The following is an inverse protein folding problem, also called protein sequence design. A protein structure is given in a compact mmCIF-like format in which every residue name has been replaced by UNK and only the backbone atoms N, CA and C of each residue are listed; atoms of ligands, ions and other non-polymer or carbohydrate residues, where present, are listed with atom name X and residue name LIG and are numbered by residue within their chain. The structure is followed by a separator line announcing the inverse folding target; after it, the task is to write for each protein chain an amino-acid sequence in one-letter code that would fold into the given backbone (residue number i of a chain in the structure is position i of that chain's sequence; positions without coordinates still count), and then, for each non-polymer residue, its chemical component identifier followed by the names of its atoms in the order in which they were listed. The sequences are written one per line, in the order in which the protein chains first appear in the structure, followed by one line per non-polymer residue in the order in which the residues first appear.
data_IF_706713277744
#
_entry.id   IF_706713277744
#
_cell.length_a   1.000
_cell.length_b   1.000
_cell.length_c   1.000
_cell.angle_alpha   90.00
_cell.angle_beta   90.00
_cell.angle_gamma   90.00
#
_symmetry.space_group_name_H-M   'P 1'
#
loop_
_entity.id
_entity.type
_entity.pdbx_description
1 polymer ?
#
# COMPACT_ATOMS: atom_id res chain seq x y z
N UNK A 1 23.87 14.24 4.91
CA UNK A 1 24.26 12.50 5.28
C UNK A 1 23.56 13.38 6.94
N UNK A 2 22.88 12.67 7.84
CA UNK A 2 22.28 13.23 8.95
C UNK A 2 23.08 11.65 9.92
N UNK A 3 24.41 12.48 10.58
CA UNK A 3 24.54 11.63 11.68
C UNK A 3 23.57 11.52 12.78
N UNK A 4 23.53 10.28 12.32
CA UNK A 4 22.66 9.48 13.77
C UNK A 4 23.56 9.85 14.99
N UNK A 5 23.80 10.52 15.91
CA UNK A 5 23.99 10.62 16.83
C UNK A 5 23.69 9.34 17.82
N UNK A 6 24.36 8.19 18.56
CA UNK A 6 24.37 6.97 18.79
C UNK A 6 25.02 8.12 20.51
N UNK A 7 24.20 7.98 21.24
CA UNK A 7 24.62 8.33 22.60
C UNK A 7 24.30 7.83 23.86
N UNK A 8 24.98 6.36 23.43
CA UNK A 8 25.56 5.87 24.59
C UNK A 8 27.27 5.27 24.26
N UNK A 9 27.92 5.63 24.28
CA UNK A 9 29.34 5.19 24.72
C UNK A 9 29.53 4.72 26.44
N UNK A 10 29.06 3.57 26.61
CA UNK A 10 29.64 2.58 27.37
C UNK A 10 31.10 2.15 27.01
N UNK A 11 32.27 2.46 27.60
CA UNK A 11 33.13 1.92 27.51
C UNK A 11 33.37 0.51 27.75
N UNK A 12 32.74 -0.26 26.91
CA UNK A 12 32.94 -1.19 26.18
C UNK A 12 32.85 -2.31 24.88
N UNK A 13 33.14 -3.38 24.44
CA UNK A 13 33.04 -3.80 23.15
C UNK A 13 31.33 -3.84 23.13
N UNK A 14 30.80 -3.16 22.40
CA UNK A 14 29.68 -3.60 21.82
C UNK A 14 29.69 -4.34 20.65
N UNK A 15 29.14 -6.01 21.11
CA UNK A 15 28.86 -6.90 20.20
C UNK A 15 27.65 -6.83 18.83
N UNK A 16 27.58 -5.93 17.88
CA UNK A 16 26.17 -5.97 16.88
C UNK A 16 26.31 -7.53 16.62
N UNK A 17 25.23 -7.99 16.53
CA UNK A 17 25.01 -8.88 15.70
C UNK A 17 23.99 -8.98 14.76
N UNK A 18 24.52 -9.09 13.88
CA UNK A 18 23.77 -9.04 12.69
C UNK A 18 23.28 -10.71 11.81
N UNK A 19 21.79 -10.86 12.09
CA UNK A 19 21.45 -11.54 11.65
C UNK A 19 20.64 -11.25 9.76
N UNK A 20 21.23 -12.41 9.31
CA UNK A 20 20.74 -12.47 7.72
C UNK A 20 19.15 -13.14 8.12
N UNK A 21 18.21 -11.92 7.59
CA UNK A 21 17.15 -12.61 7.44
C UNK A 21 16.40 -12.88 5.66
N UNK A 22 15.85 -14.20 5.91
CA UNK A 22 15.51 -14.43 4.10
C UNK A 22 15.15 -13.16 3.50
N UNK A 23 14.79 -13.07 2.32
CA UNK A 23 14.35 -11.92 1.79
C UNK A 23 13.09 -12.60 1.54
N UNK A 24 12.43 -11.31 1.31
CA UNK A 24 11.23 -11.48 0.39
C UNK A 24 11.16 -11.31 -0.59
N UNK A 25 10.17 -12.71 -1.42
CA UNK A 25 10.37 -12.34 -3.20
C UNK A 25 9.82 -10.98 -3.11
N UNK A 26 8.54 -11.09 -3.08
CA UNK A 26 7.77 -9.83 -3.68
C UNK A 26 7.71 -8.69 -2.19
N UNK A 27 8.55 -7.26 -2.99
CA UNK A 27 8.87 -6.41 -1.42
C UNK A 27 8.59 -4.95 -1.97
N UNK A 28 7.57 -4.05 -1.28
CA UNK A 28 7.49 -2.86 -1.10
C UNK A 28 8.68 -2.45 -1.65
N UNK A 29 9.00 -1.54 -2.63
CA UNK A 29 10.37 -1.22 -2.93
C UNK A 29 10.16 0.34 -2.95
N UNK A 30 9.10 1.24 -3.30
CA UNK A 30 8.78 2.52 -3.54
C UNK A 30 7.12 2.81 -3.18
N UNK A 31 7.57 3.99 -2.01
CA UNK A 31 6.15 4.88 -1.94
C UNK A 31 5.79 6.39 -1.82
N UNK A 32 5.13 6.64 -2.51
CA UNK A 32 4.70 8.25 -3.20
C UNK A 32 3.54 8.46 -2.49
N UNK A 33 3.58 8.97 -1.51
CA UNK A 33 2.66 10.02 -0.06
C UNK A 33 2.45 11.12 -0.45
N UNK A 34 3.00 12.27 -1.49
CA UNK A 34 3.33 13.37 -0.86
C UNK A 34 2.22 14.35 -1.58
N UNK A 35 1.92 15.40 -1.03
CA UNK A 35 1.30 16.19 -1.49
C UNK A 35 1.89 17.38 -2.18
N UNK A 36 1.39 17.66 -3.43
CA UNK A 36 1.64 18.45 -4.11
C UNK A 36 0.49 19.94 -4.46
N UNK A 37 1.40 20.89 -5.43
CA UNK A 37 -0.38 21.38 -5.47
C UNK A 37 -1.25 21.16 -6.71
N UNK A 38 -2.42 21.78 -6.85
CA UNK A 38 -3.05 21.52 -8.12
C UNK A 38 -2.75 22.99 -8.98
N UNK A 39 -2.80 22.86 -10.08
CA UNK A 39 -2.36 23.13 -11.34
C UNK A 39 -2.46 24.69 -11.32
N UNK A 40 -3.38 24.63 -10.71
CA UNK A 40 -3.42 26.68 -10.44
C UNK A 40 -2.81 27.12 -9.23
N UNK A 41 -2.43 26.29 -8.75
CA UNK A 41 -1.47 26.39 -7.21
C UNK A 41 -2.38 26.86 -6.07
N UNK A 42 -3.73 26.55 -5.78
CA UNK A 42 -4.78 26.91 -4.76
C UNK A 42 -4.94 26.09 -3.62
N UNK A 43 -4.94 24.42 -4.21
CA UNK A 43 -5.39 23.76 -3.14
C UNK A 43 -4.29 22.87 -3.77
N UNK A 44 -4.50 22.21 -2.34
CA UNK A 44 -3.53 20.64 -2.20
C UNK A 44 -4.06 19.42 -3.49
N UNK A 45 -3.07 19.02 -3.81
CA UNK A 45 -3.10 17.92 -4.78
C UNK A 45 -2.85 16.26 -4.50
N UNK A 46 -3.00 15.06 -4.31
CA UNK A 46 -2.87 13.86 -3.64
C UNK A 46 -3.24 12.89 -4.12
N UNK A 47 -3.79 13.16 -5.62
CA UNK A 47 -4.33 12.08 -6.07
C UNK A 47 -3.45 11.16 -7.06
N UNK A 48 -1.95 11.61 -7.35
CA UNK A 48 -0.85 11.04 -7.43
C UNK A 48 -0.47 10.10 -7.08
N UNK A 49 -0.79 9.43 -5.86
CA UNK A 49 0.00 8.45 -4.89
C UNK A 49 -0.16 7.38 -5.52
N UNK A 50 1.27 6.25 -5.06
CA UNK A 50 1.64 5.28 -5.53
C UNK A 50 2.42 4.42 -4.84
N UNK A 51 2.50 2.81 -4.75
CA UNK A 51 3.53 2.15 -4.55
C UNK A 51 4.15 1.47 -5.68
N UNK A 52 5.12 0.79 -5.28
CA UNK A 52 5.57 -0.17 -6.50
C UNK A 52 6.09 -1.76 -5.64
N UNK A 53 5.27 -2.51 -6.48
CA UNK A 53 5.86 -3.33 -6.18
C UNK A 53 7.49 -4.35 -6.97
N UNK A 54 8.43 -4.93 -6.22
CA UNK A 54 9.27 -5.29 -7.05
C UNK A 54 9.09 -6.71 -7.00
N UNK A 55 9.72 -7.64 -7.59
CA UNK A 55 10.55 -8.99 -7.22
C UNK A 55 12.02 -8.96 -7.61
N UNK A 56 12.31 -9.12 -6.07
CA UNK A 56 13.29 -8.83 -5.66
C UNK A 56 14.16 -10.73 -5.49
N UNK A 57 13.69 -11.49 -5.77
CA UNK A 57 14.35 -12.90 -6.13
C UNK A 57 14.77 -13.16 -7.57
N UNK A 58 16.25 -14.37 -7.73
CA UNK A 58 16.43 -14.78 -9.28
C UNK A 58 15.40 -15.86 -9.74
N UNK A 59 14.51 -15.65 -8.94
CA UNK A 59 13.20 -16.58 -9.88
C UNK A 59 11.87 -15.62 -10.71
N UNK A 60 11.16 -16.06 -11.60
CA UNK A 60 9.81 -15.71 -11.94
C UNK A 60 9.34 -15.64 -10.86
N UNK A 61 8.32 -14.58 -10.36
CA UNK A 61 7.51 -14.67 -9.16
C UNK A 61 6.20 -14.46 -10.28
N UNK A 62 4.84 -14.66 -9.15
CA UNK A 62 3.73 -14.58 -9.80
C UNK A 62 3.01 -13.52 -9.39
N UNK A 63 1.83 -12.32 -9.39
CA UNK A 63 1.58 -11.30 -8.67
C UNK A 63 -0.27 -12.16 -8.29
N UNK A 64 -0.57 -13.40 -8.85
CA UNK A 64 -2.07 -13.89 -8.89
C UNK A 64 -1.84 -14.20 -7.52
N UNK A 65 -3.08 -13.69 -6.60
CA UNK A 65 -3.43 -13.57 -5.29
C UNK A 65 -2.46 -12.92 -4.38
N UNK A 66 -1.61 -12.15 -5.11
CA UNK A 66 -0.93 -11.14 -3.93
C UNK A 66 -1.90 -10.07 -3.65
N UNK A 67 -2.12 -9.84 -2.12
CA UNK A 67 -3.00 -8.97 -1.38
C UNK A 67 -2.03 -7.88 -1.62
N UNK A 68 -2.99 -6.77 -1.35
CA UNK A 68 -2.81 -5.37 -0.90
C UNK A 68 -3.19 -4.72 0.00
N UNK A 69 -3.33 -4.17 1.29
CA UNK A 69 -3.89 -3.33 1.82
C UNK A 69 -3.32 -1.87 2.85
N UNK A 70 -4.15 -1.49 3.85
CA UNK A 70 -3.36 -1.13 4.45
C UNK A 70 -4.06 -1.16 6.45
N UNK A 71 -2.75 -0.38 7.07
CA UNK A 71 -3.10 -0.94 8.23
C UNK A 71 -3.37 0.27 8.85
N UNK A 72 -3.70 0.74 10.01
CA UNK A 72 -3.70 1.94 10.81
C UNK A 72 -2.66 2.11 11.35
N UNK A 73 -1.45 3.21 10.97
CA UNK A 73 -0.34 3.37 11.05
C UNK A 73 -0.04 3.54 12.79
N UNK A 74 1.20 2.87 12.79
CA UNK A 74 1.53 2.74 14.57
C UNK A 74 1.64 4.20 15.20
N UNK A 75 1.25 4.44 16.42
CA UNK A 75 1.61 6.34 16.67
C UNK A 75 1.19 7.28 15.32
N UNK A 76 0.43 6.81 14.67
CA UNK A 76 -0.04 7.68 13.41
C UNK A 76 -1.24 9.09 13.99
N UNK A 77 -1.47 9.15 15.48
CA UNK A 77 -2.54 10.24 16.15
C UNK A 77 -2.02 10.37 17.90
N UNK A 78 -2.30 11.38 18.06
CA UNK A 78 -2.32 11.89 19.55
C UNK A 78 -2.96 11.01 20.42
N UNK A 79 -3.99 9.70 20.10
CA UNK A 79 -4.56 9.15 20.62
C UNK A 79 -4.50 7.82 20.70
N UNK A 80 -4.46 7.26 21.87
CA UNK A 80 -4.04 5.71 22.34
C UNK A 80 -5.28 5.02 21.60
N UNK A 81 -6.31 5.50 20.44
CA UNK A 81 -7.15 5.00 20.18
C UNK A 81 -6.38 3.72 18.87
N UNK A 82 -5.63 4.62 18.23
CA UNK A 82 -4.84 3.70 17.22
C UNK A 82 -3.80 2.95 17.60
N UNK A 83 -3.85 2.95 18.58
CA UNK A 83 -2.44 1.78 19.50
C UNK A 83 -2.78 0.62 19.40
N UNK A 84 -4.77 0.72 19.91
CA UNK A 84 -5.39 -0.55 19.86
C UNK A 84 -5.27 -1.79 18.54
N UNK A 85 -5.17 -1.18 17.89
CA UNK A 85 -5.22 -2.09 16.63
C UNK A 85 -3.78 -2.69 16.40
N UNK A 86 -2.88 -2.29 17.02
CA UNK A 86 -1.31 -2.89 16.85
C UNK A 86 -0.98 -3.80 18.67
N UNK A 87 -1.44 -2.94 19.21
CA UNK A 87 -0.85 -3.38 20.58
C UNK A 87 -2.63 -4.64 21.16
N UNK A 88 -1.77 -5.10 22.04
CA UNK A 88 -3.59 -5.71 22.62
C UNK A 88 -3.68 -4.81 23.71
N UNK A 89 -4.96 -5.83 24.50
CA UNK A 89 -5.43 -4.97 25.63
C UNK A 89 -4.72 -4.55 26.74
N UNK A 90 -3.75 -5.56 26.91
CA UNK A 90 -2.61 -4.66 27.68
C UNK A 90 -1.76 -3.45 27.76
N UNK A 91 -1.73 -2.91 25.94
CA UNK A 91 -0.92 -1.95 26.00
C UNK A 91 0.42 -2.06 25.39
N UNK A 92 0.92 -3.57 25.81
CA UNK A 92 2.53 -3.96 25.85
C UNK A 92 2.93 -4.56 24.97
N UNK A 93 1.97 -5.79 24.34
CA UNK A 93 2.25 -6.32 23.67
C UNK A 93 1.40 -6.16 22.35
N UNK A 94 2.57 -6.73 20.73
CA UNK A 94 2.10 -6.36 19.87
C UNK A 94 1.22 -7.95 19.54
N UNK A 95 -0.05 -7.61 19.15
CA UNK A 95 -1.25 -8.51 18.86
C UNK A 95 -0.40 -9.41 17.66
N UNK A 96 -0.93 -10.84 17.52
CA UNK A 96 -0.37 -11.62 16.74
C UNK A 96 -1.51 -11.43 15.42
N UNK A 97 -2.10 -10.70 15.31
CA UNK A 97 -2.97 -10.52 13.92
C UNK A 97 -3.58 -8.77 14.22
N UNK A 98 -3.15 -8.38 12.71
CA UNK A 98 -3.22 -7.01 12.73
C UNK A 98 -4.63 -6.78 11.25
N UNK A 99 -5.69 -5.99 11.81
CA UNK A 99 -6.37 -6.00 10.67
C UNK A 99 -6.01 -5.06 9.47
N UNK A 100 -6.30 -5.12 8.65
CA UNK A 100 -6.67 -4.57 7.21
C UNK A 100 -7.62 -3.08 7.57
N UNK A 101 -7.12 -2.24 7.41
CA UNK A 101 -7.57 -0.84 7.26
C UNK A 101 -8.64 -0.43 5.91
N UNK A 102 -10.23 -0.11 6.25
CA UNK A 102 -10.56 0.32 5.18
C UNK A 102 -10.60 -0.75 3.65
N UNK A 103 -10.01 -1.32 3.04
CA UNK A 103 -10.25 -1.71 1.61
C UNK A 103 -9.15 -2.75 1.58
N UNK A 104 -9.28 -3.90 1.06
CA UNK A 104 -8.20 -4.87 0.84
C UNK A 104 -8.18 -5.29 -0.55
N UNK A 105 -7.35 -4.92 -1.26
CA UNK A 105 -7.49 -5.87 -2.89
C UNK A 105 -6.22 -6.90 -2.96
N UNK A 106 -6.46 -7.69 -4.12
CA UNK A 106 -5.75 -8.85 -4.94
C UNK A 106 -5.22 -8.40 -6.15
N UNK A 107 -4.34 -8.70 -6.65
CA UNK A 107 -4.05 -8.76 -7.71
C UNK A 107 -5.12 -10.15 -8.18
N UNK A 108 -5.70 -9.91 -9.54
CA UNK A 108 -6.38 -11.11 -9.86
C UNK A 108 -6.02 -12.65 -10.56
N UNK A 109 -6.42 -13.41 -10.58
CA UNK A 109 -5.95 -14.86 -11.85
C UNK A 109 -5.70 -15.52 -11.08
N UNK A 110 -5.15 -16.75 -11.35
CA UNK A 110 -5.27 -18.09 -10.88
C UNK A 110 -4.00 -18.92 -10.59
N UNK A 111 -3.37 -18.20 -10.53
CA UNK A 111 -1.73 -18.10 -10.16
C UNK A 111 -0.64 -18.31 -10.75
N UNK A 112 -0.95 -18.34 -12.43
CA UNK A 112 0.41 -17.60 -13.04
C UNK A 112 0.04 -16.95 -14.35
N UNK A 113 -0.81 -15.79 -14.17
CA UNK A 113 -1.55 -15.14 -14.99
C UNK A 113 -0.49 -13.91 -15.31
N UNK A 114 -0.14 -13.41 -14.17
CA UNK A 114 0.60 -12.30 -13.92
C UNK A 114 2.01 -12.65 -13.60
N UNK A 115 2.95 -12.82 -14.64
CA UNK A 115 4.07 -13.31 -14.13
C UNK A 115 5.00 -11.58 -13.93
N UNK A 116 5.97 -11.95 -13.57
CA UNK A 116 7.39 -10.64 -12.67
C UNK A 116 8.57 -10.82 -12.89
N UNK A 117 8.52 -10.49 -13.81
CA UNK A 117 10.66 -11.32 -13.64
C UNK A 117 11.42 -10.93 -12.84
N UNK A 118 12.66 -11.46 -12.40
CA UNK A 118 13.70 -10.72 -11.51
C UNK A 118 14.02 -9.33 -11.64
N UNK A 119 13.60 -8.83 -10.63
CA UNK A 119 13.94 -7.08 -10.75
C UNK A 119 13.19 -6.68 -11.54
N UNK A 120 11.68 -7.19 -12.19
CA UNK A 120 10.98 -6.08 -12.72
C UNK A 120 9.93 -5.88 -11.63
N UNK A 121 9.13 -4.70 -11.69
CA UNK A 121 8.70 -3.72 -10.77
C UNK A 121 7.14 -3.61 -11.45
N UNK A 122 5.91 -3.46 -10.79
CA UNK A 122 5.00 -3.11 -11.31
C UNK A 122 4.10 -1.73 -9.92
N UNK A 123 3.17 -0.83 -10.24
CA UNK A 123 3.29 -0.05 -10.02
C UNK A 123 1.47 0.42 -9.56
N UNK A 124 1.05 0.08 -8.39
CA UNK A 124 -0.07 -0.10 -8.07
C UNK A 124 -0.57 1.76 -7.74
N UNK A 125 -1.22 2.23 -7.84
CA UNK A 125 -1.83 3.77 -8.40
C UNK A 125 -3.35 3.87 -7.74
N UNK A 126 -3.63 4.63 -7.00
CA UNK A 126 -4.68 4.94 -6.79
C UNK A 126 -5.58 5.91 -7.27
N UNK A 127 -5.21 6.24 -8.04
CA UNK A 127 -5.57 7.10 -9.81
C UNK A 127 -4.91 6.75 -10.78
N UNK A 128 -5.19 5.64 -11.12
CA UNK A 128 -4.15 5.36 -12.54
C UNK A 128 -4.67 6.46 -14.01
N UNK A 129 -4.32 7.46 -13.46
CA UNK A 129 -4.53 8.06 -15.32
C UNK A 129 -3.33 8.91 -15.47
N UNK A 130 -3.47 10.39 -16.23
CA UNK A 130 -2.52 10.70 -16.28
C UNK A 130 -2.72 12.35 -15.42
N UNK A 131 -1.32 12.60 -14.96
CA UNK A 131 -1.73 13.46 -13.71
C UNK A 131 -0.62 15.00 -14.24
N UNK A 132 -0.06 14.76 -14.46
CA UNK A 132 0.70 16.42 -15.52
C UNK A 132 0.18 17.37 -15.86
N UNK A 133 -1.25 17.13 -15.89
CA UNK A 133 -1.72 18.72 -16.38
C UNK A 133 -2.79 18.99 -14.68
N UNK A 134 -2.45 18.37 -13.87
CA UNK A 134 -4.11 18.67 -12.61
C UNK A 134 -2.45 19.18 -11.23
N UNK A 135 -1.45 18.95 -11.72
CA UNK A 135 -0.44 19.31 -10.59
C UNK A 135 0.79 20.09 -10.70
N UNK A 136 1.28 21.09 -10.18
CA UNK A 136 2.07 21.76 -10.62
C UNK A 136 3.93 21.39 -10.28
N UNK A 137 3.98 19.98 -9.77
CA UNK A 137 5.49 19.71 -9.27
C UNK A 137 6.04 19.07 -10.09
N UNK A 138 5.49 18.00 -10.88
CA UNK A 138 6.58 16.97 -12.02
C UNK A 138 5.07 16.61 -12.63
N UNK A 139 5.44 15.94 -13.96
CA UNK A 139 4.40 15.29 -15.19
C UNK A 139 4.85 13.95 -14.60
N UNK A 140 3.75 13.29 -14.10
CA UNK A 140 3.53 11.92 -13.62
C UNK A 140 2.25 11.27 -14.69
N UNK A 141 2.21 10.42 -15.18
CA UNK A 141 1.59 9.14 -15.74
C UNK A 141 1.62 8.11 -15.22
N UNK A 142 0.37 8.15 -14.33
CA UNK A 142 0.05 6.43 -13.60
C UNK A 142 -1.23 5.80 -14.81
N UNK A 143 -1.14 5.76 -16.17
CA UNK A 143 -1.87 5.46 -17.05
C UNK A 143 -0.67 4.50 -17.68
N UNK A 144 0.38 3.97 -17.67
CA UNK A 144 1.38 2.76 -18.14
C UNK A 144 1.21 1.64 -18.02
N UNK A 145 1.14 0.44 -18.79
CA UNK A 145 0.88 -0.71 -18.98
C UNK A 145 1.67 -1.56 -17.78
N UNK A 146 2.26 -0.93 -16.64
CA UNK A 146 2.69 -1.48 -15.62
C UNK A 146 2.26 -0.98 -14.44
N UNK A 147 1.50 -0.64 -14.63
CA UNK A 147 -0.09 0.29 -13.74
C UNK A 147 -0.76 -0.58 -13.77
N UNK A 148 -1.39 -1.00 -12.15
CA UNK A 148 -2.60 -1.37 -11.66
C UNK A 148 -2.93 -0.02 -10.91
N UNK A 149 -4.60 -0.34 -10.98
CA UNK A 149 -5.63 1.01 -10.34
C UNK A 149 -6.02 -0.04 -9.24
N UNK A 150 -6.16 0.76 -8.13
CA UNK A 150 -6.87 0.34 -6.49
C UNK A 150 -8.28 1.13 -6.52
N UNK A 151 -8.88 0.75 -7.42
CA UNK A 151 -10.40 0.92 -7.79
C UNK A 151 -11.24 0.36 -7.79
N UNK A 152 -12.46 0.34 -7.47
CA UNK A 152 -14.02 0.34 -6.85
C UNK A 152 -14.89 1.37 -7.90
N UNK A 153 -15.93 1.08 -8.46
CA UNK A 153 -17.06 1.89 -9.19
C UNK A 153 -17.48 2.84 -8.36
N UNK A 154 -18.05 2.57 -6.78
CA UNK A 154 -18.43 3.49 -5.92
C UNK A 154 -17.36 5.09 -6.14
N UNK A 155 -15.98 4.98 -6.27
CA UNK A 155 -15.14 5.69 -5.90
C UNK A 155 -15.40 7.29 -7.08
N UNK A 156 -16.29 6.61 -8.23
CA UNK A 156 -16.66 7.25 -9.41
C UNK A 156 -17.26 8.19 -9.17
N UNK A 157 -17.99 8.41 -7.77
CA UNK A 157 -19.15 9.18 -7.65
C UNK A 157 -18.73 10.37 -6.93
N UNK A 158 -18.22 11.60 -7.13
CA UNK A 158 -17.91 12.72 -6.53
C UNK A 158 -16.43 12.83 -6.02
N UNK A 159 -15.63 11.83 -6.01
CA UNK A 159 -14.58 11.41 -5.67
C UNK A 159 -13.90 12.34 -6.27
N UNK A 160 -11.85 12.41 -6.09
CA UNK A 160 -10.74 13.03 -6.30
C UNK A 160 -10.25 11.93 -6.60
N UNK A 161 -10.93 10.70 -6.49
CA UNK A 161 -9.89 9.16 -7.06
C UNK A 161 -10.79 8.73 -8.73
N UNK A 162 -10.53 9.29 -9.79
CA UNK A 162 -10.56 9.48 -10.90
C UNK A 162 -10.55 7.79 -11.29
N UNK A 163 -11.27 7.33 -12.56
CA UNK A 163 -11.73 5.88 -12.60
C UNK A 163 -10.47 5.50 -13.53
N UNK A 164 -9.60 4.20 -13.24
CA UNK A 164 -8.45 4.17 -14.53
C UNK A 164 -8.35 4.54 -15.61
N UNK A 165 -7.56 5.25 -16.50
CA UNK A 165 -7.32 4.70 -18.05
C UNK A 165 -8.09 3.99 -18.56
N UNK A 166 -8.15 4.08 -19.91
CA UNK A 166 -8.80 2.63 -20.63
C UNK A 166 -7.44 2.13 -20.54
N UNK A 167 -7.43 0.99 -20.37
CA UNK A 167 -6.32 -0.42 -20.70
C UNK A 167 -5.85 -0.83 -19.39
N UNK A 168 -5.72 0.28 -18.46
CA UNK A 168 -4.84 -0.31 -17.11
C UNK A 168 -6.04 -1.26 -16.32
N UNK A 169 -5.14 -2.58 -15.57
CA UNK A 169 -5.92 -3.32 -15.18
C UNK A 169 -6.25 -2.96 -13.92
N UNK A 170 -7.17 -3.65 -13.12
CA UNK A 170 -7.64 -3.40 -11.61
C UNK A 170 -7.35 -4.31 -11.04
N UNK A 171 -7.03 -4.54 -9.59
CA UNK A 171 -6.52 -5.10 -8.54
C UNK A 171 -8.62 -5.31 -8.35
N UNK A 172 -8.53 -6.66 -7.49
CA UNK A 172 -9.99 -6.85 -7.28
C UNK A 172 -10.01 -6.35 -5.84
N UNK A 173 -11.28 -5.77 -5.42
CA UNK A 173 -11.55 -5.57 -3.95
C UNK A 173 -12.39 -6.28 -3.47
N UNK A 174 -11.40 -7.42 -2.15
CA UNK A 174 -12.15 -8.69 -1.54
C UNK A 174 -12.82 -8.43 -0.52
N UNK A 175 -12.11 -6.71 0.38
CA UNK A 175 -12.46 -6.30 1.25
C UNK A 175 -12.97 -5.12 1.54
N UNK A 176 -13.94 -4.65 1.99
CA UNK A 176 -14.31 -3.00 1.75
C UNK A 176 -15.25 -2.70 3.31
N UNK A 177 -14.47 -2.33 4.02
CA UNK A 177 -15.10 -1.88 5.34
C UNK A 177 -15.20 -0.38 5.55
N UNK A 178 -15.19 0.39 4.59
CA UNK A 178 -15.48 1.85 4.83
C UNK A 178 -16.35 2.38 3.55
N UNK A 179 -17.08 2.86 3.99
CA UNK A 179 -18.38 3.48 3.23
C UNK A 179 -17.63 4.68 2.62
N UNK A 180 -16.50 5.55 2.25
CA UNK A 180 -15.84 6.42 1.94
C UNK A 180 -16.04 5.88 0.50
N UNK A 181 -16.03 6.88 -0.56
CA UNK A 181 -15.53 6.61 -1.95
C UNK A 181 -14.37 7.31 -2.32
N UNK A 182 -13.37 6.97 -1.56
CA UNK A 182 -11.87 7.13 -2.03
C UNK A 182 -11.09 6.64 -1.48
N UNK A 183 -10.18 6.42 -1.74
CA UNK A 183 -8.19 5.89 -1.06
C UNK A 183 -7.38 7.23 -0.73
N UNK A 184 -6.85 7.66 -0.10
CA UNK A 184 -6.04 8.23 0.41
C UNK A 184 -4.93 7.67 1.21
N UNK A 185 -3.34 7.92 0.14
CA UNK A 185 -2.62 7.30 1.79
C UNK A 185 -2.23 8.36 2.83
N UNK A 186 -2.16 7.90 4.02
CA UNK A 186 -1.22 9.07 4.42
C UNK A 186 0.05 9.52 4.15
N UNK A 187 -0.05 11.04 4.30
CA UNK A 187 0.84 11.66 4.09
C UNK A 187 1.79 12.04 5.19
N UNK A 188 1.80 11.06 6.32
CA UNK A 188 2.63 11.31 7.65
C UNK A 188 2.98 9.88 8.05
N UNK A 189 2.44 8.58 7.43
CA UNK A 189 2.79 7.96 8.04
C UNK A 189 1.86 6.46 7.67
N UNK A 190 1.94 6.80 5.94
CA UNK A 190 1.18 5.35 5.11
C UNK A 190 2.07 4.08 5.97
N UNK A 191 0.94 3.04 6.07
CA UNK A 191 1.06 1.78 6.70
C UNK A 191 0.57 0.33 5.53
N UNK A 192 1.35 0.14 4.40
CA UNK A 192 0.95 -0.27 3.61
C UNK A 192 1.23 -2.08 3.86
N UNK A 193 0.44 -2.79 3.70
CA UNK A 193 0.84 -4.63 3.78
C UNK A 193 0.80 -4.86 2.47
N UNK A 194 1.79 -6.36 1.84
CA UNK A 194 1.61 -7.00 1.00
C UNK A 194 1.49 -8.20 1.59
N UNK A 195 0.76 -9.08 0.93
CA UNK A 195 0.49 -10.42 1.54
C UNK A 195 -0.05 -11.63 0.66
N UNK A 196 0.36 -12.92 0.56
CA UNK A 196 -0.78 -14.01 -0.36
C UNK A 196 -2.02 -13.86 0.57
N UNK A 197 -2.76 -13.87 -0.58
CA UNK A 197 -4.31 -14.09 -0.75
C UNK A 197 -4.68 -15.71 -0.81
N UNK A 198 -5.23 -16.38 0.06
CA UNK A 198 -5.50 -17.54 -0.58
C UNK A 198 -6.91 -17.39 -0.53
N UNK A 199 -7.53 -18.11 -1.86
CA UNK A 199 -8.95 -18.10 -2.67
C UNK A 199 -9.98 -18.77 -1.76
N UNK A 200 -8.93 -19.73 -1.04
CA UNK A 200 -10.15 -20.52 0.30
C UNK A 200 -10.86 -19.54 1.16
N UNK A 201 -9.66 -18.39 1.85
CA UNK A 201 -10.47 -17.27 2.84
C UNK A 201 -11.09 -16.25 1.90
N UNK A 202 -10.82 -15.60 0.59
CA UNK A 202 -11.94 -14.81 0.30
C UNK A 202 -13.26 -15.46 0.11
N UNK A 203 -13.46 -16.34 -0.16
CA UNK A 203 -15.33 -17.21 0.13
C UNK A 203 -15.71 -17.21 1.29
N UNK A 204 -14.76 -17.24 2.61
CA UNK A 204 -15.33 -17.10 4.27
C UNK A 204 -15.90 -15.63 4.24
N UNK A 205 -15.93 -14.23 3.56
CA UNK A 205 -15.69 -13.10 3.66
C UNK A 205 -16.97 -12.46 2.94
N UNK A 206 -17.54 -13.40 1.99
CA UNK A 206 -18.73 -12.69 1.57
C UNK A 206 -20.16 -13.25 2.24
N UNK A 207 -19.79 -14.17 3.47
CA UNK A 207 -20.55 -14.27 4.52
C UNK A 207 -20.91 -13.32 5.63
N UNK A 208 -19.72 -12.06 6.09
CA UNK A 208 -19.58 -11.13 6.84
C UNK A 208 -20.39 -10.31 6.66
N UNK A 209 -20.86 -10.04 5.28
CA UNK A 209 -22.01 -8.73 5.23
C UNK A 209 -23.12 -8.88 5.74
N UNK A 210 -23.47 -10.26 6.19
CA UNK A 210 -24.97 -10.73 7.52
C UNK A 210 -24.69 -10.88 8.49
N UNK A 211 -24.11 -9.64 9.51
CA UNK A 211 -23.82 -9.68 10.89
C UNK A 211 -24.23 -8.34 11.38
#
# INVERSE_FOLDING_TARGET
QRQMCIRDRSAGTNNLEIKATARGTIILKEVYFHKTKTADGKANYNYDQYFTLCNNSDDVQYLDGVGVGFHTSFNSGKSAVYNKFWLGSTSTELRDSIPVNAFGFVFPGEGREHPIQPGEEVVIALSAVEHTADQTSRPMNLAADNVWAMYIDRFGSGSAVKAPAAGVERLECFCELASGNSIVLSISSPAIVVYPVSYTHLRAHETCADL
#
